data_IF_269746506220
#
_entry.id   IF_269746506220
#
_cell.length_a   1.000
_cell.length_b   1.000
_cell.length_c   1.000
_cell.angle_alpha   90.00
_cell.angle_beta   90.00
_cell.angle_gamma   90.00
#
_symmetry.space_group_name_H-M   'P 1'
#
loop_
_entity.id
_entity.type
_entity.pdbx_description
1 polymer ?
#
# COMPACT_ATOMS: atom_id res chain seq x y z
N UNK A 1 3.09 -3.33 25.52
CA UNK A 1 4.49 -3.04 24.58
C UNK A 1 3.68 -3.97 23.10
N UNK A 2 4.14 -4.01 22.20
CA UNK A 2 3.80 -4.52 20.69
C UNK A 2 5.04 -4.57 19.96
N UNK A 3 5.44 -5.96 19.67
CA UNK A 3 6.80 -6.35 18.37
C UNK A 3 5.99 -6.51 16.76
N UNK A 4 6.82 -5.39 16.36
CA UNK A 4 6.73 -6.07 14.78
C UNK A 4 7.57 -6.57 14.15
N UNK A 5 7.63 -7.38 13.64
CA UNK A 5 9.00 -8.05 12.60
C UNK A 5 8.59 -7.63 11.19
N UNK A 6 9.79 -7.11 10.51
CA UNK A 6 9.83 -6.89 9.24
C UNK A 6 10.31 -7.91 8.27
N UNK A 7 10.23 -8.45 7.12
CA UNK A 7 10.99 -9.38 6.75
C UNK A 7 12.14 -8.54 6.26
N UNK A 8 13.66 -8.72 6.03
CA UNK A 8 14.81 -7.93 5.55
C UNK A 8 14.82 -8.23 4.32
N UNK A 9 13.75 -9.12 3.45
CA UNK A 9 14.57 -9.36 2.09
C UNK A 9 13.26 -8.51 1.19
N UNK A 10 12.58 -7.66 1.64
CA UNK A 10 11.83 -6.79 1.23
C UNK A 10 12.84 -5.37 1.21
N UNK A 11 12.32 -4.46 -0.54
CA UNK A 11 12.99 -3.53 -0.25
C UNK A 11 12.22 -2.04 0.97
N UNK A 12 13.22 -1.36 1.09
CA UNK A 12 12.71 -0.03 2.04
C UNK A 12 11.72 0.40 2.10
N UNK A 13 10.70 0.56 0.21
CA UNK A 13 9.54 1.01 0.09
C UNK A 13 8.15 0.15 0.35
N UNK A 14 8.73 -0.83 0.08
CA UNK A 14 7.94 -2.12 0.88
C UNK A 14 7.60 -2.50 2.39
N UNK A 15 9.15 -2.35 3.26
CA UNK A 15 9.06 -2.55 4.72
C UNK A 15 8.37 -1.43 5.32
N UNK A 16 8.49 -0.06 4.50
CA UNK A 16 7.87 1.07 5.36
C UNK A 16 6.26 0.86 5.32
N UNK A 17 5.72 0.66 4.36
CA UNK A 17 4.28 0.21 4.16
C UNK A 17 3.88 -0.71 4.96
N UNK A 18 4.82 -1.98 5.18
CA UNK A 18 4.19 -2.91 5.94
C UNK A 18 3.97 -2.80 8.03
N UNK A 19 5.34 -1.55 7.58
CA UNK A 19 5.24 -0.97 9.06
C UNK A 19 4.41 0.19 9.68
N UNK A 20 3.66 0.58 8.66
CA UNK A 20 2.76 1.46 8.64
C UNK A 20 1.20 1.06 8.56
N UNK A 21 1.04 -0.91 8.12
CA UNK A 21 0.04 -1.04 8.31
C UNK A 21 0.03 -1.87 9.09
N UNK A 22 0.89 -2.27 9.63
CA UNK A 22 0.76 -3.27 11.02
C UNK A 22 0.84 -2.24 12.77
N UNK A 23 1.38 -0.65 12.25
CA UNK A 23 0.79 0.55 13.04
C UNK A 23 -0.41 0.76 12.84
N UNK A 24 -1.07 0.81 11.31
CA UNK A 24 -2.52 1.06 11.70
C UNK A 24 -3.46 0.24 12.33
N UNK A 25 -3.11 -1.30 11.73
CA UNK A 25 -3.81 -2.64 12.59
C UNK A 25 -3.76 -2.13 14.31
N UNK A 26 -2.52 -1.85 14.88
CA UNK A 26 -2.97 -1.28 16.13
C UNK A 26 -3.42 -0.22 16.66
N UNK A 27 -3.70 0.87 15.94
CA UNK A 27 -4.59 1.69 16.46
C UNK A 27 -5.70 1.94 15.94
N UNK A 28 -6.55 1.01 15.12
CA UNK A 28 -7.42 0.92 14.68
C UNK A 28 -8.01 -0.29 15.62
N UNK A 29 -7.52 -0.81 16.79
CA UNK A 29 -7.76 -1.99 17.16
C UNK A 29 -8.01 -3.50 16.76
N UNK A 30 -7.70 -3.76 15.38
CA UNK A 30 -7.87 -4.37 14.88
C UNK A 30 -7.04 -5.81 15.42
N UNK A 31 -7.63 -6.92 15.66
CA UNK A 31 -6.82 -8.11 16.31
C UNK A 31 -5.01 -8.36 15.39
N UNK A 32 -4.12 -8.13 15.47
CA UNK A 32 -3.14 -8.53 15.46
C UNK A 32 -3.13 -10.19 14.90
N UNK A 33 -2.90 -9.85 13.32
CA UNK A 33 -2.33 -10.84 13.07
C UNK A 33 -1.51 -12.19 13.48
N UNK A 34 -1.84 -13.32 14.12
CA UNK A 34 -0.85 -13.82 14.80
C UNK A 34 -0.17 -14.58 13.45
N UNK A 35 1.03 -14.68 13.51
CA UNK A 35 2.01 -15.35 12.58
C UNK A 35 1.53 -16.54 12.97
N UNK A 36 1.16 -17.04 11.43
CA UNK A 36 0.26 -18.09 11.27
C UNK A 36 1.36 -19.45 11.79
N UNK A 37 1.62 -19.82 12.70
CA UNK A 37 2.18 -20.73 13.56
C UNK A 37 0.86 -21.68 13.23
N UNK A 38 1.05 -22.26 12.29
CA UNK A 38 -0.21 -23.82 11.69
C UNK A 38 -0.08 -24.34 12.90
N UNK A 39 -0.65 -24.22 13.93
CA UNK A 39 -1.34 -24.48 14.78
C UNK A 39 -2.57 -25.83 14.28
N UNK A 40 -1.47 -26.67 14.08
CA UNK A 40 -2.57 -28.09 13.76
C UNK A 40 -3.19 -28.49 15.24
N UNK A 41 -4.48 -28.50 14.89
CA UNK A 41 -5.53 -28.98 16.02
C UNK A 41 -5.14 -30.46 15.81
N UNK A 42 -5.41 -31.43 17.37
CA UNK A 42 -5.21 -32.69 17.71
C UNK A 42 -5.84 -33.43 15.94
N UNK A 43 -6.28 -33.17 14.99
CA UNK A 43 -7.33 -33.79 13.73
C UNK A 43 -6.38 -32.85 12.61
N UNK A 44 -5.23 -32.63 12.76
CA UNK A 44 -4.00 -32.47 11.54
C UNK A 44 -5.31 -31.51 10.90
N UNK A 45 -6.18 -30.39 11.41
CA UNK A 45 -6.64 -29.55 10.81
C UNK A 45 -5.88 -27.58 11.08
N UNK A 46 -5.33 -27.15 9.75
CA UNK A 46 -4.67 -25.87 10.24
C UNK A 46 -5.67 -24.75 10.24
N UNK A 47 -5.68 -24.35 11.69
CA UNK A 47 -6.44 -23.16 11.85
C UNK A 47 -6.11 -21.47 11.40
N UNK A 48 -6.29 -21.35 10.67
CA UNK A 48 -6.21 -19.96 10.17
C UNK A 48 -7.58 -19.27 10.40
N UNK A 49 -6.98 -18.78 11.56
CA UNK A 49 -7.89 -17.52 12.48
C UNK A 49 -8.09 -16.42 11.29
N UNK A 50 -9.31 -16.45 10.83
CA UNK A 50 -10.08 -15.06 10.06
C UNK A 50 -9.10 -14.08 9.82
N UNK A 51 -8.83 -13.86 8.68
CA UNK A 51 -8.40 -13.05 7.97
C UNK A 51 -9.67 -11.96 7.56
N UNK A 52 -9.64 -10.63 8.22
CA UNK A 52 -11.00 -9.81 7.74
C UNK A 52 -10.86 -8.89 6.61
N UNK A 53 -11.18 -9.41 5.95
CA UNK A 53 -10.55 -7.81 4.90
C UNK A 53 -11.29 -6.69 4.82
N UNK A 54 -11.87 -6.38 5.45
CA UNK A 54 -12.41 -4.68 5.95
C UNK A 54 -11.35 -4.31 6.99
N UNK A 55 -10.97 -4.93 7.41
CA UNK A 55 -9.59 -4.77 8.79
C UNK A 55 -8.68 -4.38 7.78
N UNK A 56 -8.26 -5.26 6.99
CA UNK A 56 -7.08 -5.48 6.30
C UNK A 56 -7.52 -4.01 5.30
N UNK A 57 -8.18 -3.93 4.87
CA UNK A 57 -8.45 -2.51 3.46
C UNK A 57 -8.22 -1.49 4.73
N UNK A 58 -8.72 -1.08 5.63
CA UNK A 58 -8.92 -0.11 6.67
C UNK A 58 -8.00 0.20 6.98
N UNK A 59 -6.90 -1.02 7.52
CA UNK A 59 -5.69 -0.41 7.76
C UNK A 59 -4.34 -0.24 6.64
N UNK A 60 -4.68 -0.41 5.24
CA UNK A 60 -3.86 -0.03 4.68
C UNK A 60 -4.37 1.10 3.92
N UNK A 61 -5.71 1.80 4.03
CA UNK A 61 -6.22 2.95 3.54
C UNK A 61 -5.85 3.96 4.51
N UNK A 62 -5.84 3.88 5.88
CA UNK A 62 -5.02 4.79 6.76
C UNK A 62 -3.83 4.44 6.38
N UNK A 63 -3.01 3.73 6.75
CA UNK A 63 -1.77 3.71 6.57
C UNK A 63 -0.94 4.70 5.46
N UNK A 64 -1.48 4.22 4.20
CA UNK A 64 -1.41 4.68 2.78
C UNK A 64 -1.87 6.18 3.19
N UNK A 65 -2.69 6.86 3.72
CA UNK A 65 -2.74 8.36 3.87
C UNK A 65 -1.95 8.82 4.71
N UNK A 66 -1.39 7.89 5.50
CA UNK A 66 -0.13 8.73 6.77
C UNK A 66 1.14 8.63 6.02
N UNK A 67 1.51 7.80 5.05
CA UNK A 67 2.56 7.65 4.69
C UNK A 67 2.92 8.77 2.98
N UNK A 68 1.52 8.76 2.83
CA UNK A 68 1.26 9.94 1.50
C UNK A 68 0.45 10.64 2.03
N UNK A 69 0.37 11.69 2.35
CA UNK A 69 -0.77 13.18 3.33
C UNK A 69 -1.44 13.66 2.00
N UNK A 70 -2.63 13.68 2.03
CA UNK A 70 -3.59 14.17 0.79
C UNK A 70 -2.79 15.77 0.39
N UNK A 71 -2.63 16.98 1.28
CA UNK A 71 -2.37 17.85 1.14
C UNK A 71 -0.77 17.95 -0.01
N UNK A 72 0.16 17.27 1.15
CA UNK A 72 1.23 17.17 0.20
C UNK A 72 0.88 16.59 -1.37
N UNK A 73 0.40 15.63 -1.44
CA UNK A 73 -0.20 14.68 -2.63
C UNK A 73 -0.76 15.61 -3.64
N UNK A 74 -1.78 16.53 -3.05
CA UNK A 74 -2.33 17.29 -4.24
C UNK A 74 -1.29 18.85 -4.75
N UNK A 75 -0.67 19.33 -4.07
CA UNK A 75 0.42 20.30 -4.34
C UNK A 75 1.37 19.62 -5.27
N UNK A 76 1.93 17.99 -5.03
CA UNK A 76 2.74 17.88 -6.30
C UNK A 76 2.50 17.08 -7.29
N UNK A 77 1.36 16.67 -7.09
CA UNK A 77 0.56 16.77 -8.65
C UNK A 77 0.20 18.15 -9.19
N UNK A 78 -0.18 19.61 -8.66
CA UNK A 78 -0.41 20.43 -8.96
C UNK A 78 0.72 21.12 -9.56
N UNK A 79 2.03 20.50 -9.09
CA UNK A 79 3.43 20.83 -9.71
C UNK A 79 3.92 19.80 -11.07
N UNK A 80 3.15 19.33 -11.72
CA UNK A 80 3.61 18.11 -12.06
C UNK A 80 4.65 17.23 -11.99
N UNK A 81 4.65 16.62 -10.73
CA UNK A 81 5.09 15.62 -10.40
C UNK A 81 4.51 14.59 -10.52
N UNK A 82 5.28 13.67 -11.33
CA UNK A 82 5.60 12.15 -11.99
C UNK A 82 5.18 11.36 -10.69
N UNK A 83 4.26 10.27 -10.69
CA UNK A 83 3.73 9.65 -9.96
C UNK A 83 5.22 8.56 -9.16
N UNK A 84 6.11 8.31 -9.87
CA UNK A 84 8.12 8.13 -9.86
C UNK A 84 8.93 9.15 -8.51
N UNK A 85 8.58 10.33 -9.44
CA UNK A 85 8.97 11.12 -8.12
C UNK A 85 7.87 11.63 -6.76
N UNK A 86 6.98 10.99 -6.39
CA UNK A 86 6.16 11.60 -5.62
C UNK A 86 6.38 10.09 -4.90
N UNK A 87 6.68 8.71 -5.18
CA UNK A 87 6.78 7.51 -4.52
C UNK A 87 8.49 7.91 -3.78
N UNK A 88 9.34 8.56 -5.01
CA UNK A 88 11.00 8.64 -4.12
C UNK A 88 10.47 9.81 -3.17
N UNK A 89 9.98 10.94 -2.99
CA UNK A 89 9.89 11.88 -2.10
C UNK A 89 9.42 10.96 -0.66
N UNK A 90 8.17 9.88 -0.86
CA UNK A 90 7.58 9.31 0.13
C UNK A 90 8.14 7.56 0.75
N UNK A 91 9.46 7.64 0.09
CA UNK A 91 9.49 6.06 0.08
C UNK A 91 8.79 5.27 0.03
N UNK A 92 8.06 5.24 -0.78
CA UNK A 92 7.07 4.58 -0.74
C UNK A 92 6.97 3.59 -2.50
N UNK A 93 6.21 2.68 -2.54
CA UNK A 93 6.57 2.49 -3.79
C UNK A 93 5.26 3.31 -4.95
N UNK A 94 5.41 3.55 -6.13
CA UNK A 94 4.40 3.86 -7.05
C UNK A 94 3.35 3.60 -7.26
N UNK A 95 2.82 2.23 -7.07
CA UNK A 95 1.42 1.63 -7.12
C UNK A 95 0.60 2.65 -5.44
N UNK A 96 1.39 1.95 -4.86
CA UNK A 96 0.62 2.99 -3.08
C UNK A 96 0.28 4.29 -3.60
N UNK A 97 1.44 5.03 -4.56
CA UNK A 97 0.95 6.50 -4.65
C UNK A 97 -0.36 6.53 -5.50
N UNK A 98 -0.34 5.92 -6.74
CA UNK A 98 -1.32 5.42 -7.51
C UNK A 98 -2.68 5.04 -6.86
N UNK A 99 -2.48 4.47 -6.29
CA UNK A 99 -3.96 3.79 -4.97
C UNK A 99 -4.26 5.23 -4.21
N UNK A 100 -3.37 5.81 -3.63
CA UNK A 100 -3.81 7.20 -2.91
C UNK A 100 -4.53 8.13 -4.28
N UNK A 101 -4.08 8.38 -4.89
CA UNK A 101 -4.35 9.15 -5.82
C UNK A 101 -6.09 8.85 -6.34
N UNK A 102 -6.34 7.77 -6.37
CA UNK A 102 -7.64 6.91 -6.79
C UNK A 102 -8.27 7.00 -5.65
N UNK A 103 -7.81 6.58 -4.81
CA UNK A 103 -8.89 7.02 -3.26
C UNK A 103 -8.95 8.43 -2.67
N UNK A 104 -8.19 9.33 -2.72
CA UNK A 104 -8.65 10.84 -2.66
C UNK A 104 -9.02 11.34 -4.32
N UNK A 105 -9.54 11.02 -5.08
CA UNK A 105 -9.98 11.14 -6.17
C UNK A 105 -9.63 12.54 -7.20
N UNK A 106 -7.76 12.32 -6.95
CA UNK A 106 -6.52 13.02 -7.54
C UNK A 106 -6.54 12.12 -8.70
N UNK A 107 -6.68 11.41 -8.76
CA UNK A 107 -6.26 10.50 -10.13
C UNK A 107 -6.80 11.28 -11.80
N UNK A 108 -8.16 11.80 -11.61
CA UNK A 108 -8.33 12.13 -12.81
C UNK A 108 -7.72 13.81 -12.91
N UNK A 109 -7.34 14.41 -12.51
CA UNK A 109 -6.27 15.44 -12.48
C UNK A 109 -4.90 14.75 -13.21
N UNK A 110 -4.15 14.23 -12.11
CA UNK A 110 -3.21 13.32 -12.61
C UNK A 110 -3.09 12.98 -14.09
N UNK A 111 -4.05 12.01 -14.69
CA UNK A 111 -3.95 11.46 -15.85
C UNK A 111 -3.90 13.41 -16.63
N UNK A 112 -5.06 14.15 -16.42
CA UNK A 112 -4.90 15.23 -17.55
C UNK A 112 -3.70 16.16 -17.20
N UNK A 113 -2.81 16.07 -16.86
CA UNK A 113 -1.23 16.41 -16.03
C UNK A 113 -0.43 15.43 -16.82
N UNK A 114 -0.45 14.24 -17.04
CA UNK A 114 0.79 13.20 -17.24
C UNK A 114 0.35 12.13 -17.99
N UNK A 115 -0.22 12.88 -19.66
CA UNK A 115 -0.91 12.13 -20.41
C UNK A 115 0.12 10.70 -21.03
N UNK A 116 1.43 11.25 -21.24
CA UNK A 116 2.53 10.11 -22.02
C UNK A 116 2.89 9.40 -20.95
N UNK A 117 3.02 9.70 -19.31
CA UNK A 117 3.11 8.52 -18.51
C UNK A 117 2.18 7.18 -18.08
N UNK A 118 0.72 8.15 -18.59
CA UNK A 118 -0.26 7.19 -18.55
C UNK A 118 -0.09 5.91 -19.46
N UNK A 119 -0.13 6.65 -20.53
CA UNK A 119 0.15 5.91 -22.04
C UNK A 119 1.29 4.39 -21.86
N UNK A 120 2.44 5.01 -21.24
CA UNK A 120 3.59 4.12 -21.04
C UNK A 120 3.43 3.05 -20.17
N UNK A 121 2.53 3.47 -19.51
CA UNK A 121 2.09 2.30 -17.87
C UNK A 121 0.84 1.70 -18.27
N UNK A 122 -0.10 1.87 -19.00
CA UNK A 122 -0.90 0.99 -19.80
C UNK A 122 -0.24 0.14 -20.69
N UNK A 123 1.00 0.59 -21.59
CA UNK A 123 1.86 -0.29 -22.49
C UNK A 123 2.42 -1.11 -21.88
N UNK A 124 2.75 -1.03 -20.66
CA UNK A 124 3.50 -1.79 -20.02
C UNK A 124 2.82 -3.26 -19.33
N UNK A 125 1.56 -2.74 -18.59
CA UNK A 125 0.46 -3.89 -18.12
C UNK A 125 -0.37 -4.62 -19.21
N UNK A 126 -0.37 -3.81 -20.22
CA UNK A 126 -0.68 -4.66 -21.48
C UNK A 126 0.39 -6.14 -22.12
N UNK A 127 1.26 -5.65 -21.96
CA UNK A 127 2.89 -6.54 -22.27
C UNK A 127 2.80 -7.30 -21.37
N UNK A 128 2.80 -7.18 -20.30
CA UNK A 128 3.03 -7.82 -18.77
C UNK A 128 2.38 -8.83 -18.75
N UNK A 129 1.19 -9.56 -19.37
CA UNK A 129 0.35 -10.38 -19.32
C UNK A 129 0.31 -11.46 -20.34
N UNK A 130 1.65 -11.09 -21.51
CA UNK A 130 1.68 -12.07 -22.67
C UNK A 130 3.12 -12.79 -21.77
N UNK A 131 3.19 -13.42 -20.72
CA UNK A 131 4.33 -14.47 -20.07
C UNK A 131 3.94 -15.02 -19.18
#
# INVERSE_FOLDING_TARGET
WRLVILNPKHGSQRNNATLMEEVCHVFLGHKANRLSIVAENKHGKTVARDYNDADEEAAYAVGAAALVPFAALSSFISKGKTSKEIAQHFNVSRELVEYRMKVSRLWAEYKLRHPEEIRLREQWSGNGRQK
#
